data_IF_865871857012
#
_entry.id   IF_865871857012
#
_cell.length_a   1.000
_cell.length_b   1.000
_cell.length_c   1.000
_cell.angle_alpha   90.00
_cell.angle_beta   90.00
_cell.angle_gamma   90.00
#
_symmetry.space_group_name_H-M   'P 1'
#
loop_
_entity.id
_entity.type
_entity.pdbx_description
1 polymer ?
#
# COMPACT_ATOMS: atom_id res chain seq x y z
N UNK A 1 -19.32 -84.13 -59.66
CA UNK A 1 -19.72 -82.61 -60.55
C UNK A 1 -19.87 -81.92 -59.44
N UNK A 2 -19.16 -80.93 -59.07
CA UNK A 2 -19.58 -80.18 -57.50
C UNK A 2 -20.94 -79.38 -57.96
N UNK A 3 -21.37 -79.42 -57.08
CA UNK A 3 -23.12 -78.29 -57.21
C UNK A 3 -22.64 -77.21 -56.42
N UNK A 4 -22.35 -76.22 -57.00
CA UNK A 4 -21.72 -74.83 -56.07
C UNK A 4 -23.03 -74.29 -56.33
N UNK A 5 -23.04 -74.35 -54.55
CA UNK A 5 -24.40 -73.64 -54.08
C UNK A 5 -23.50 -71.98 -54.68
N UNK A 6 -24.98 -71.22 -54.84
CA UNK A 6 -24.35 -69.90 -55.58
C UNK A 6 -24.87 -69.25 -54.02
N UNK A 7 -24.37 -68.10 -53.52
CA UNK A 7 -24.13 -67.67 -52.52
C UNK A 7 -25.47 -66.79 -52.58
N UNK A 8 -26.37 -66.92 -51.39
CA UNK A 8 -27.38 -65.86 -52.12
C UNK A 8 -26.88 -64.21 -51.20
N UNK A 9 -27.11 -62.92 -52.20
CA UNK A 9 -26.56 -61.90 -52.29
C UNK A 9 -27.37 -61.32 -51.09
N UNK A 10 -26.13 -60.85 -49.93
CA UNK A 10 -26.96 -60.48 -48.63
C UNK A 10 -27.59 -59.02 -49.15
N UNK A 11 -28.88 -58.88 -49.20
CA UNK A 11 -29.50 -57.61 -49.30
C UNK A 11 -28.90 -56.54 -48.96
N UNK A 12 -28.31 -55.22 -49.73
CA UNK A 12 -27.74 -54.08 -48.94
C UNK A 12 -28.84 -53.70 -48.17
N UNK A 13 -28.81 -52.98 -47.18
CA UNK A 13 -30.42 -52.43 -46.79
C UNK A 13 -30.37 -50.81 -46.89
N UNK A 14 -31.85 -50.22 -47.11
CA UNK A 14 -31.17 -49.61 -47.58
C UNK A 14 -31.47 -48.16 -46.93
N UNK A 15 -30.01 -47.11 -46.94
CA UNK A 15 -29.46 -45.78 -46.66
C UNK A 15 -30.75 -44.49 -45.47
N UNK A 16 -31.55 -45.52 -45.28
CA UNK A 16 -32.76 -44.72 -44.83
C UNK A 16 -33.02 -45.73 -43.68
N UNK A 17 -32.29 -46.51 -43.04
CA UNK A 17 -32.52 -47.61 -41.92
C UNK A 17 -30.98 -47.15 -41.37
N UNK A 18 -31.44 -47.09 -39.60
CA UNK A 18 -30.43 -46.78 -38.61
C UNK A 18 -29.89 -48.29 -38.26
N UNK A 19 -28.55 -48.93 -38.25
CA UNK A 19 -28.16 -49.97 -37.66
C UNK A 19 -28.05 -50.00 -36.17
N UNK A 20 -27.48 -50.81 -35.80
CA UNK A 20 -27.45 -51.05 -34.31
C UNK A 20 -25.65 -51.08 -34.34
N UNK A 21 -24.83 -52.08 -35.28
CA UNK A 21 -23.82 -52.49 -35.73
C UNK A 21 -22.63 -51.96 -35.75
N UNK A 22 -23.14 -50.93 -36.70
CA UNK A 22 -21.63 -49.91 -37.05
C UNK A 22 -21.83 -48.71 -37.07
N UNK A 23 -21.24 -47.85 -37.11
CA UNK A 23 -21.15 -46.42 -37.33
C UNK A 23 -21.79 -45.95 -38.24
N UNK A 24 -22.71 -44.82 -38.05
CA UNK A 24 -24.04 -44.09 -38.93
C UNK A 24 -23.63 -42.65 -38.67
N UNK A 25 -23.75 -42.03 -40.13
CA UNK A 25 -23.50 -40.03 -40.13
C UNK A 25 -24.89 -40.31 -40.84
N UNK A 26 -25.72 -39.20 -39.67
CA UNK A 26 -27.13 -38.58 -40.33
C UNK A 26 -26.96 -37.20 -40.61
N UNK A 27 -27.36 -37.38 -41.81
CA UNK A 27 -27.21 -35.86 -42.67
C UNK A 27 -28.62 -35.08 -42.42
N UNK A 28 -29.91 -35.79 -41.92
CA UNK A 28 -30.94 -35.48 -42.17
C UNK A 28 -31.48 -34.97 -40.65
N UNK A 29 -32.32 -34.30 -40.40
CA UNK A 29 -33.16 -33.99 -38.84
C UNK A 29 -33.84 -35.64 -38.68
N UNK A 30 -33.44 -36.19 -37.67
CA UNK A 30 -34.32 -37.28 -37.11
C UNK A 30 -34.38 -36.66 -35.69
N UNK A 31 -36.27 -37.03 -35.34
CA UNK A 31 -37.00 -36.76 -34.48
C UNK A 31 -37.05 -38.23 -33.91
N UNK A 32 -37.11 -37.74 -32.31
CA UNK A 32 -37.13 -39.07 -31.26
C UNK A 32 -38.49 -38.69 -30.65
N UNK A 33 -39.29 -39.76 -30.37
CA UNK A 33 -40.40 -39.71 -30.02
C UNK A 33 -40.68 -39.68 -28.54
N UNK A 34 -39.13 -40.05 -27.52
CA UNK A 34 -38.76 -39.71 -26.37
C UNK A 34 -37.23 -38.87 -26.61
N UNK A 35 -36.87 -38.49 -25.25
CA UNK A 35 -36.07 -38.07 -24.98
C UNK A 35 -34.65 -39.15 -25.52
N UNK A 36 -33.44 -38.72 -26.41
CA UNK A 36 -32.65 -39.50 -26.39
C UNK A 36 -31.66 -40.00 -25.33
N UNK A 37 -31.25 -41.23 -24.94
CA UNK A 37 -30.58 -41.77 -23.59
C UNK A 37 -28.80 -41.20 -24.30
N UNK A 38 -28.09 -40.34 -23.70
CA UNK A 38 -26.96 -40.20 -24.25
C UNK A 38 -25.75 -40.57 -22.87
N UNK A 39 -24.51 -41.97 -23.37
CA UNK A 39 -23.88 -42.22 -22.16
C UNK A 39 -22.73 -41.21 -21.76
N UNK A 40 -22.20 -41.68 -20.97
CA UNK A 40 -21.24 -40.37 -20.18
C UNK A 40 -20.40 -39.65 -20.92
N UNK A 41 -20.08 -39.38 -21.18
CA UNK A 41 -18.83 -38.73 -22.26
C UNK A 41 -17.47 -38.90 -22.15
N UNK A 42 -16.59 -39.55 -22.67
CA UNK A 42 -15.59 -39.77 -22.47
C UNK A 42 -14.14 -39.14 -23.58
N UNK A 43 -14.66 -38.39 -24.36
CA UNK A 43 -14.02 -37.91 -25.62
C UNK A 43 -14.70 -36.47 -26.01
N UNK A 44 -13.60 -35.53 -25.97
CA UNK A 44 -14.01 -34.25 -26.51
C UNK A 44 -14.78 -34.03 -27.41
N UNK A 45 -15.63 -33.30 -27.48
CA UNK A 45 -16.82 -33.26 -28.98
C UNK A 45 -18.19 -34.61 -28.57
N UNK A 46 -18.09 -35.44 -27.76
CA UNK A 46 -19.01 -36.35 -27.32
C UNK A 46 -20.43 -35.40 -26.53
N UNK A 47 -21.29 -36.10 -27.37
CA UNK A 47 -22.61 -34.99 -26.68
C UNK A 47 -22.72 -35.61 -24.99
N UNK A 48 -23.15 -34.57 -23.92
CA UNK A 48 -23.79 -35.02 -22.99
C UNK A 48 -24.81 -34.53 -22.29
N UNK A 49 -25.22 -35.69 -21.35
CA UNK A 49 -26.79 -35.50 -21.12
C UNK A 49 -26.39 -34.12 -19.73
N UNK A 50 -27.66 -33.32 -19.19
CA UNK A 50 -27.66 -32.59 -18.29
C UNK A 50 -27.69 -32.62 -16.91
N UNK A 51 -27.20 -34.23 -16.66
CA UNK A 51 -27.05 -34.76 -15.15
C UNK A 51 -25.83 -34.70 -15.31
N UNK A 52 -24.96 -34.96 -16.24
CA UNK A 52 -23.24 -35.46 -16.56
C UNK A 52 -22.99 -34.09 -16.22
N UNK A 53 -22.97 -32.66 -16.75
CA UNK A 53 -23.03 -31.25 -16.64
C UNK A 53 -23.12 -30.45 -15.47
N UNK A 54 -24.56 -31.07 -14.91
CA UNK A 54 -24.84 -30.53 -14.08
C UNK A 54 -23.84 -30.73 -12.68
N UNK A 55 -23.68 -32.43 -12.48
CA UNK A 55 -22.58 -32.76 -11.20
C UNK A 55 -21.14 -32.43 -12.05
N UNK A 56 -20.23 -32.27 -12.88
CA UNK A 56 -19.45 -32.01 -13.49
C UNK A 56 -19.30 -30.38 -13.27
N UNK A 57 -19.91 -29.47 -13.08
CA UNK A 57 -20.03 -28.72 -12.65
C UNK A 57 -20.18 -28.21 -10.90
N UNK A 58 -21.13 -28.97 -10.33
CA UNK A 58 -21.32 -28.88 -8.94
C UNK A 58 -19.89 -30.04 -8.01
N UNK A 59 -18.93 -30.54 -9.23
CA UNK A 59 -17.98 -31.59 -8.75
C UNK A 59 -16.55 -30.52 -8.78
N UNK A 60 -17.05 -29.57 -9.13
CA UNK A 60 -15.63 -28.23 -9.27
C UNK A 60 -15.42 -28.14 -7.97
N UNK A 61 -14.05 -27.75 -7.71
CA UNK A 61 -13.63 -28.10 -6.04
C UNK A 61 -14.17 -26.73 -5.23
N UNK A 62 -15.46 -26.74 -4.53
CA UNK A 62 -16.28 -26.50 -3.45
C UNK A 62 -16.27 -24.79 -3.74
N UNK A 63 -17.19 -24.53 -4.62
CA UNK A 63 -17.50 -22.94 -4.75
C UNK A 63 -17.21 -22.56 -3.70
N UNK A 64 -17.01 -22.80 -2.21
CA UNK A 64 -17.25 -21.99 -1.24
C UNK A 64 -15.39 -21.84 -0.35
N UNK A 65 -15.04 -22.55 -1.62
CA UNK A 65 -13.05 -22.33 -1.23
C UNK A 65 -13.11 -21.54 -2.54
N UNK A 66 -13.50 -21.11 -3.47
CA UNK A 66 -13.40 -19.93 -4.42
C UNK A 66 -13.73 -18.70 -4.25
N UNK A 67 -12.60 -17.51 -4.59
CA UNK A 67 -12.26 -16.74 -4.27
C UNK A 67 -13.57 -15.87 -5.13
N UNK A 68 -14.48 -14.93 -4.88
CA UNK A 68 -15.07 -14.43 -5.41
C UNK A 68 -14.54 -13.12 -5.48
N UNK A 69 -15.07 -12.08 -6.45
CA UNK A 69 -14.24 -10.46 -6.94
C UNK A 69 -15.52 -9.92 -6.57
N UNK A 70 -16.70 -10.05 -6.01
CA UNK A 70 -17.98 -9.09 -6.02
C UNK A 70 -18.57 -9.48 -4.31
N UNK A 71 -18.13 -10.04 -3.80
CA UNK A 71 -18.58 -10.25 -2.23
C UNK A 71 -17.72 -10.16 -1.07
N UNK A 72 -17.62 -9.76 -0.08
CA UNK A 72 -16.72 -10.07 1.23
C UNK A 72 -16.92 -11.56 1.22
N UNK A 73 -15.61 -11.39 1.53
CA UNK A 73 -15.07 -13.28 1.90
C UNK A 73 -14.02 -13.23 3.32
N UNK A 74 -14.19 -14.22 3.98
CA UNK A 74 -13.01 -14.44 4.66
C UNK A 74 -11.85 -15.27 4.00
N UNK A 75 -10.89 -15.12 3.64
CA UNK A 75 -10.01 -15.70 3.18
C UNK A 75 -8.79 -16.33 4.38
N UNK A 76 -7.97 -17.83 4.49
CA UNK A 76 -7.54 -18.15 5.41
C UNK A 76 -6.27 -18.65 4.83
N UNK A 77 -4.79 -18.73 5.32
CA UNK A 77 -3.46 -19.33 5.02
C UNK A 77 -2.76 -17.79 4.62
N UNK A 78 -1.54 -18.76 4.09
CA UNK A 78 -0.58 -18.17 3.72
C UNK A 78 -0.99 -17.54 2.18
N UNK A 79 -1.02 -16.33 1.87
CA UNK A 79 -1.15 -15.64 0.79
C UNK A 79 -0.12 -14.66 -0.14
N UNK A 80 0.78 -15.32 -1.32
CA UNK A 80 1.98 -14.89 -1.94
C UNK A 80 1.45 -14.39 -3.04
N UNK A 81 1.73 -12.91 -3.00
CA UNK A 81 1.66 -11.68 -4.15
C UNK A 81 2.75 -11.83 -5.08
N UNK A 82 3.57 -11.90 -5.95
CA UNK A 82 4.55 -11.46 -7.18
C UNK A 82 4.43 -9.96 -7.12
N UNK A 83 3.69 -8.91 -6.72
CA UNK A 83 3.54 -7.89 -6.58
C UNK A 83 2.70 -7.11 -5.57
N UNK A 84 2.85 -6.49 -5.05
CA UNK A 84 1.90 -5.68 -3.78
C UNK A 84 0.77 -5.32 -4.55
N UNK A 85 -0.08 -5.73 -3.60
CA UNK A 85 -1.72 -5.46 -4.09
C UNK A 85 -2.16 -4.08 -3.65
N UNK A 86 -2.73 -3.73 -4.63
CA UNK A 86 -3.17 -1.82 -5.00
C UNK A 86 -4.75 -1.82 -3.44
N UNK A 87 -4.07 -0.96 -2.32
CA UNK A 87 -4.45 -0.97 -1.39
C UNK A 87 -5.52 0.77 -1.33
N UNK A 88 -7.02 0.81 -1.54
CA UNK A 88 -7.82 1.92 -1.68
C UNK A 88 -7.11 3.09 -0.43
N UNK A 89 -8.00 4.16 -0.44
CA UNK A 89 -7.79 4.65 0.91
C UNK A 89 -9.12 4.42 1.93
N UNK A 90 -8.35 3.88 2.90
CA UNK A 90 -9.20 3.68 4.07
C UNK A 90 -10.35 4.70 4.41
N UNK A 91 -11.60 3.90 4.75
CA UNK A 91 -12.74 5.35 4.85
C UNK A 91 -13.23 4.10 6.83
N UNK A 92 -12.70 3.32 6.87
CA UNK A 92 -12.86 2.77 8.13
C UNK A 92 -12.02 2.66 9.24
N UNK A 93 -11.37 2.38 9.96
CA UNK A 93 -10.46 2.44 11.37
C UNK A 93 -10.01 1.09 10.75
N UNK A 94 -10.56 0.30 10.98
CA UNK A 94 -9.99 -1.41 10.66
C UNK A 94 -9.92 -1.76 9.18
N UNK A 95 -9.58 -0.50 8.07
CA UNK A 95 -8.93 -0.57 6.87
C UNK A 95 -7.98 -0.71 7.09
N UNK A 96 -7.35 -1.85 6.07
CA UNK A 96 -5.59 -1.23 5.79
C UNK A 96 -5.67 0.15 4.66
N UNK A 97 -4.58 0.61 5.25
CA UNK A 97 -3.97 1.68 4.74
C UNK A 97 -2.32 1.65 3.58
N UNK A 98 -2.49 2.01 3.13
CA UNK A 98 -1.24 2.53 2.11
C UNK A 98 0.12 3.55 2.79
N UNK A 99 1.15 3.39 2.24
CA UNK A 99 2.30 3.95 2.90
C UNK A 99 1.94 5.41 2.39
N UNK A 100 1.63 6.02 1.19
CA UNK A 100 0.77 7.43 0.77
C UNK A 100 0.05 7.98 1.83
N UNK A 101 -1.00 6.85 2.03
CA UNK A 101 -2.36 7.66 2.54
C UNK A 101 -1.80 7.76 3.98
N UNK A 102 -0.49 7.41 4.95
CA UNK A 102 -0.15 7.28 6.30
C UNK A 102 0.75 8.76 6.14
N UNK A 103 1.26 8.86 5.57
CA UNK A 103 2.36 9.79 5.48
C UNK A 103 1.40 10.91 5.33
N UNK A 104 0.60 11.19 3.80
CA UNK A 104 -0.49 12.39 3.69
C UNK A 104 -0.96 12.87 5.49
N UNK A 105 -1.50 11.78 6.06
CA UNK A 105 -2.20 11.91 6.77
C UNK A 105 -1.06 12.77 7.91
N UNK A 106 0.24 12.02 8.31
CA UNK A 106 0.59 12.54 8.86
C UNK A 106 1.48 14.00 9.06
N UNK A 107 1.39 14.19 7.98
CA UNK A 107 1.89 15.22 7.09
C UNK A 107 0.56 16.39 7.28
N UNK A 108 -0.31 16.06 7.14
CA UNK A 108 -1.84 17.14 7.44
C UNK A 108 -2.38 17.20 9.41
N UNK A 109 -1.78 16.28 10.04
CA UNK A 109 -1.96 16.45 11.34
C UNK A 109 -0.93 17.60 11.30
N UNK A 110 -0.78 18.39 12.10
CA UNK A 110 0.23 19.54 12.27
C UNK A 110 0.63 19.19 13.59
N UNK A 111 1.99 19.00 13.14
CA UNK A 111 2.98 18.61 13.64
C UNK A 111 3.05 18.69 15.02
N UNK A 112 2.58 17.51 16.11
CA UNK A 112 1.92 17.27 17.04
C UNK A 112 2.02 18.39 17.73
N UNK A 113 0.53 19.60 18.01
CA UNK A 113 0.20 21.09 18.38
C UNK A 113 1.32 21.48 18.92
N UNK A 114 2.25 21.11 19.93
CA UNK A 114 3.82 21.44 20.65
C UNK A 114 4.53 21.36 19.70
N UNK A 115 4.76 20.57 18.39
CA UNK A 115 6.15 20.17 18.42
C UNK A 115 7.07 21.32 17.39
N UNK A 116 8.00 21.40 17.60
CA UNK A 116 9.29 22.61 17.34
C UNK A 116 9.81 21.85 16.33
N UNK A 117 9.87 22.63 15.66
CA UNK A 117 10.83 22.16 13.90
C UNK A 117 12.23 23.32 14.26
N UNK A 118 13.25 22.61 12.95
CA UNK A 118 14.41 23.32 13.68
C UNK A 118 14.67 24.10 12.27
N UNK A 119 14.33 24.20 11.47
CA UNK A 119 14.40 24.76 10.10
C UNK A 119 13.18 26.26 9.81
N UNK A 120 12.65 26.85 11.02
CA UNK A 120 11.80 27.89 11.36
C UNK A 120 11.66 28.55 12.27
N UNK A 121 11.78 29.85 12.33
CA UNK A 121 11.27 30.98 13.26
C UNK A 121 10.04 30.31 14.17
N UNK A 122 10.23 30.08 15.83
CA UNK A 122 9.17 29.73 16.16
C UNK A 122 8.88 30.56 17.60
N UNK A 123 7.09 31.23 17.35
CA UNK A 123 6.77 31.55 19.00
C UNK A 123 6.24 30.79 19.71
N UNK A 124 6.96 30.77 21.16
CA UNK A 124 6.51 29.76 22.16
C UNK A 124 5.78 30.74 23.44
N UNK A 125 4.39 30.17 22.92
CA UNK A 125 3.26 30.97 24.05
C UNK A 125 3.03 30.65 25.54
N UNK A 126 3.67 29.07 25.65
CA UNK A 126 4.15 28.52 27.44
C UNK A 126 5.32 28.49 27.72
N UNK A 127 5.06 28.54 29.18
CA UNK A 127 6.36 28.52 29.68
C UNK A 127 7.45 27.10 29.60
N UNK A 128 8.80 27.24 29.24
CA UNK A 128 9.24 25.91 28.49
C UNK A 128 10.23 26.09 30.14
N UNK A 129 10.22 24.58 30.79
CA UNK A 129 11.54 24.19 31.71
C UNK A 129 12.47 23.43 30.87
N UNK A 130 13.91 23.80 31.13
CA UNK A 130 15.21 23.08 30.33
C UNK A 130 15.68 22.46 31.15
N UNK A 131 16.22 20.86 30.97
CA UNK A 131 16.56 20.10 31.64
C UNK A 131 18.35 20.75 32.49
N UNK A 132 18.40 21.14 31.36
CA UNK A 132 19.51 22.50 31.63
C UNK A 132 19.86 23.64 31.13
N UNK A 133 20.62 24.88 31.62
CA UNK A 133 20.94 26.08 31.07
C UNK A 133 20.84 26.01 29.78
N UNK A 134 20.13 26.60 28.78
CA UNK A 134 20.25 27.31 27.92
C UNK A 134 21.53 27.76 27.07
N UNK A 135 21.75 27.29 25.92
CA UNK A 135 23.15 28.25 25.39
C UNK A 135 22.70 29.44 24.57
N UNK A 136 23.29 30.51 25.25
CA UNK A 136 23.20 32.16 24.70
C UNK A 136 24.14 32.52 23.29
N UNK A 137 24.01 32.20 22.29
CA UNK A 137 25.02 32.96 21.54
C UNK A 137 25.63 34.09 21.74
N UNK A 138 26.14 34.46 21.13
CA UNK A 138 26.83 35.99 21.67
C UNK A 138 25.89 37.17 20.69
N UNK A 139 25.77 38.17 21.28
CA UNK A 139 24.83 39.18 20.87
C UNK A 139 25.07 40.01 20.25
N UNK A 140 23.97 39.65 18.66
CA UNK A 140 24.37 40.95 17.97
C UNK A 140 23.59 42.29 17.77
N UNK A 141 22.32 41.95 18.03
CA UNK A 141 21.07 43.06 17.99
C UNK A 141 20.81 43.49 19.94
N UNK A 142 20.34 44.28 19.54
CA UNK A 142 20.06 45.14 21.47
C UNK A 142 18.77 44.44 22.29
N UNK A 143 18.14 43.59 21.42
CA UNK A 143 16.67 42.88 21.77
C UNK A 143 17.23 41.13 21.94
N UNK A 144 18.85 40.97 21.69
CA UNK A 144 19.07 39.58 22.03
C UNK A 144 19.32 39.36 23.73
N UNK A 145 19.20 38.21 24.04
CA UNK A 145 18.59 37.54 25.29
C UNK A 145 20.47 37.45 24.95
N UNK A 146 21.07 37.53 26.71
CA UNK A 146 22.21 37.32 26.53
C UNK A 146 22.65 36.79 27.84
N UNK A 147 23.87 35.70 28.03
CA UNK A 147 24.03 35.31 29.55
C UNK A 147 25.14 36.11 30.35
N UNK A 148 25.09 35.37 31.63
CA UNK A 148 25.67 36.19 32.61
C UNK A 148 27.19 36.85 32.40
N UNK A 149 27.99 35.28 31.54
CA UNK A 149 29.20 36.22 31.28
C UNK A 149 29.51 36.65 30.18
N UNK A 150 28.84 37.23 29.42
CA UNK A 150 28.65 38.38 28.70
C UNK A 150 28.70 40.13 29.33
N UNK A 151 27.73 39.99 30.51
CA UNK A 151 27.53 40.86 31.03
C UNK A 151 28.41 41.47 31.78
N UNK A 152 29.11 40.20 32.40
CA UNK A 152 30.13 40.51 33.18
C UNK A 152 31.52 41.04 32.51
N UNK A 153 32.45 40.78 31.64
CA UNK A 153 32.58 41.27 30.80
C UNK A 153 32.79 42.13 30.07
N UNK A 154 31.36 42.71 29.55
CA UNK A 154 30.76 44.02 29.24
C UNK A 154 31.37 45.07 30.23
N UNK A 155 30.68 44.96 31.17
CA UNK A 155 31.24 45.63 32.76
C UNK A 155 32.88 45.82 33.32
N UNK A 156 32.95 44.88 33.05
CA UNK A 156 34.51 45.00 33.44
C UNK A 156 35.14 45.71 32.30
N UNK A 157 35.00 45.40 30.73
CA UNK A 157 35.54 46.46 30.06
C UNK A 157 35.30 47.74 30.31
N UNK A 158 33.85 48.17 30.55
CA UNK A 158 33.72 49.77 30.73
C UNK A 158 34.22 50.49 32.04
N UNK A 159 34.62 49.31 33.30
CA UNK A 159 35.23 49.80 34.25
C UNK A 159 37.03 50.04 33.59
N UNK A 160 37.21 49.33 33.05
CA UNK A 160 38.56 49.49 32.26
C UNK A 160 39.06 50.73 31.89
N UNK A 161 37.95 51.08 30.78
CA UNK A 161 38.14 52.23 30.44
C UNK A 161 38.11 53.44 31.15
N UNK A 162 36.95 53.71 32.06
CA UNK A 162 36.89 54.12 33.18
C UNK A 162 38.05 54.58 33.98
N UNK A 163 38.45 53.78 34.43
CA UNK A 163 40.06 53.33 34.92
C UNK A 163 41.09 53.90 34.68
N UNK A 164 41.49 53.59 33.42
CA UNK A 164 42.21 54.49 32.14
C UNK A 164 41.93 55.82 31.82
N UNK A 165 40.84 56.26 31.77
CA UNK A 165 40.48 57.54 31.91
C UNK A 165 40.66 58.37 32.92
N UNK A 166 40.40 57.97 33.93
CA UNK A 166 40.77 58.74 35.51
C UNK A 166 42.06 58.69 35.91
N UNK A 167 43.00 57.51 35.28
CA UNK A 167 44.55 57.78 35.19
C UNK A 167 45.29 58.43 34.49
N UNK A 168 45.06 58.89 33.39
CA UNK A 168 45.19 59.90 32.27
C UNK A 168 44.81 61.39 32.36
N UNK A 169 44.11 61.76 33.07
CA UNK A 169 43.44 62.74 34.25
C UNK A 169 44.40 62.98 35.24
N UNK A 170 44.64 62.55 35.94
CA UNK A 170 45.66 62.58 37.09
C UNK A 170 46.89 62.59 36.61
N UNK A 171 47.17 62.29 35.56
CA UNK A 171 48.99 62.40 34.88
C UNK A 171 48.59 64.06 34.56
N UNK A 172 47.83 64.22 33.64
CA UNK A 172 47.53 65.98 33.34
C UNK A 172 47.34 67.03 34.40
N UNK A 173 46.67 66.53 35.12
CA UNK A 173 46.83 67.75 36.82
C UNK A 173 47.83 68.08 36.77
N UNK A 174 48.94 66.89 37.39
CA UNK A 174 49.97 66.79 37.69
C UNK A 174 51.34 67.56 36.99
N UNK A 175 50.69 67.45 35.52
CA UNK A 175 51.93 68.50 34.63
C UNK A 175 51.73 69.65 34.74
N UNK A 176 50.20 70.00 34.92
CA UNK A 176 50.02 71.37 35.19
C UNK A 176 50.59 72.37 36.41
N UNK A 177 50.32 71.51 37.44
CA UNK A 177 50.93 72.03 38.98
C UNK A 177 52.41 72.08 39.15
N UNK A 178 53.16 71.19 38.25
CA UNK A 178 54.73 71.46 37.89
C UNK A 178 55.34 72.93 37.36
N UNK A 179 54.55 73.58 36.63
CA UNK A 179 54.87 74.76 35.64
C UNK A 179 54.35 75.87 36.15
N UNK A 180 53.73 75.90 37.16
CA UNK A 180 53.54 77.28 38.02
C UNK A 180 54.25 77.29 39.39
#
# INVERSE_FOLDING_TARGET
MDKVIAERPVPELPVTVVTIDTEQTIIAIKVFTASPVVPIPTEDGQAANKEYVDRAVSEQPDPENMMSLDSDQKVTGLKLFRRSPEVPFPKEPQQAANKHYVDVMLARTPQAANGLTIDTEQVIRAIKTFERSPEVPMPTERTHAVNKEYVDRAVLGVMAKIGAALSALAAGVIHHEKNR
#
